data_IF_090337245594
#
_entry.id   IF_090337245594
#
_cell.length_a   1.000
_cell.length_b   1.000
_cell.length_c   1.000
_cell.angle_alpha   90.00
_cell.angle_beta   90.00
_cell.angle_gamma   90.00
#
_symmetry.space_group_name_H-M   'P 1'
#
loop_
_entity.id
_entity.type
_entity.pdbx_description
1 polymer ?
#
# COMPACT_ATOMS: atom_id res chain seq x y z
N UNK A 1 18.27 -2.67 3.91
CA UNK A 1 17.38 -3.19 2.64
C UNK A 1 16.36 -2.06 2.87
N UNK A 2 16.16 -1.81 1.58
CA UNK A 2 15.05 -0.43 1.37
C UNK A 2 13.82 -0.84 0.61
N UNK A 3 12.56 -0.77 1.44
CA UNK A 3 11.41 -1.25 1.22
C UNK A 3 10.67 0.23 1.01
N UNK A 4 9.68 0.09 -0.15
CA UNK A 4 8.59 1.11 -0.60
C UNK A 4 7.59 0.76 -1.04
N UNK A 5 6.32 1.33 -0.26
CA UNK A 5 4.80 1.38 -0.76
C UNK A 5 4.39 2.62 -1.60
N UNK A 6 3.24 2.71 -3.07
CA UNK A 6 3.38 3.49 -3.55
C UNK A 6 2.09 3.67 -4.41
N UNK A 7 1.00 4.22 -3.97
CA UNK A 7 -0.18 3.80 -4.99
C UNK A 7 -0.22 5.01 -5.81
N UNK A 8 -0.01 4.28 -7.19
CA UNK A 8 0.88 5.31 -8.25
C UNK A 8 -0.54 5.77 -9.12
N UNK A 9 -1.47 5.47 -8.73
CA UNK A 9 -3.23 5.41 -10.02
C UNK A 9 -2.68 5.72 -11.36
N UNK A 10 -2.63 4.68 -11.66
CA UNK A 10 -1.88 4.01 -13.22
C UNK A 10 -0.40 3.91 -13.51
N UNK A 11 0.30 3.33 -13.40
CA UNK A 11 1.87 2.63 -13.50
C UNK A 11 1.86 3.72 -15.31
N UNK A 12 0.98 3.11 -16.01
CA UNK A 12 1.41 3.50 -17.92
C UNK A 12 1.04 4.78 -17.63
N UNK A 13 0.55 5.59 -16.98
CA UNK A 13 0.58 6.88 -17.31
C UNK A 13 1.00 7.78 -16.50
N UNK A 14 2.52 6.97 -15.65
CA UNK A 14 3.41 7.84 -14.40
C UNK A 14 4.30 7.04 -14.96
N UNK A 15 4.36 6.04 -15.80
CA UNK A 15 5.82 5.19 -15.41
C UNK A 15 7.37 6.16 -15.62
N UNK A 16 7.05 7.47 -16.09
CA UNK A 16 8.21 8.57 -16.13
C UNK A 16 8.96 8.69 -14.69
N UNK A 17 7.51 8.70 -13.45
CA UNK A 17 7.54 9.09 -12.56
C UNK A 17 8.18 8.09 -11.52
N UNK A 18 7.80 6.83 -11.76
CA UNK A 18 8.28 5.63 -11.55
C UNK A 18 9.50 5.06 -11.34
N UNK A 19 9.91 5.57 -13.03
CA UNK A 19 11.82 5.42 -13.50
C UNK A 19 12.42 6.48 -12.44
N UNK A 20 11.67 7.46 -12.87
CA UNK A 20 12.68 8.82 -11.96
C UNK A 20 12.99 8.51 -10.30
N UNK A 21 11.73 8.33 -9.68
CA UNK A 21 11.88 7.74 -8.46
C UNK A 21 13.02 6.56 -7.64
N UNK A 22 12.40 5.68 -9.03
CA UNK A 22 13.68 4.36 -8.88
C UNK A 22 15.00 4.46 -8.65
N UNK A 23 15.00 5.46 -9.76
CA UNK A 23 16.46 5.83 -9.90
C UNK A 23 17.05 6.82 -8.83
N UNK A 24 16.56 7.77 -7.99
CA UNK A 24 16.71 8.60 -7.82
C UNK A 24 17.13 8.16 -5.90
N UNK A 25 15.79 7.05 -5.85
CA UNK A 25 15.36 6.95 -3.84
C UNK A 25 16.33 5.21 -4.07
N UNK A 26 16.73 4.41 -5.08
CA UNK A 26 17.28 3.52 -5.07
C UNK A 26 16.75 2.54 -4.47
N UNK A 27 15.23 2.06 -4.18
CA UNK A 27 14.95 1.50 -3.49
C UNK A 27 14.86 -0.39 -3.65
N UNK A 28 15.40 -1.28 -2.82
CA UNK A 28 15.47 -2.81 -3.45
C UNK A 28 14.15 -3.32 -3.33
N UNK A 29 12.91 -2.85 -3.23
CA UNK A 29 11.56 -3.29 -3.45
C UNK A 29 10.90 -2.19 -3.31
N UNK A 30 9.82 -2.14 -4.73
CA UNK A 30 8.78 -1.45 -4.29
C UNK A 30 7.35 -1.94 -4.76
N UNK A 31 6.82 -1.67 -3.40
CA UNK A 31 5.12 -2.27 -3.94
C UNK A 31 3.95 -1.27 -4.46
N UNK A 32 3.65 -1.52 -5.41
CA UNK A 32 2.63 -0.65 -6.19
C UNK A 32 1.33 -0.87 -6.03
N UNK A 33 0.18 -0.05 -5.79
CA UNK A 33 -1.01 -0.22 -5.93
C UNK A 33 -1.52 0.86 -7.08
N UNK A 34 -2.74 0.36 -7.61
CA UNK A 34 -3.65 1.00 -8.32
C UNK A 34 -2.91 1.09 -9.76
N UNK A 35 -2.18 0.02 -10.03
CA UNK A 35 -1.48 -0.16 -11.61
C UNK A 35 -1.87 0.22 -13.11
N UNK A 36 -3.67 0.06 -12.67
CA UNK A 36 -4.79 -0.02 -13.75
C UNK A 36 -4.39 -0.13 -15.03
N UNK A 37 -3.61 -1.19 -15.11
CA UNK A 37 -3.44 -1.83 -16.34
C UNK A 37 -3.49 -3.23 -16.23
N UNK A 38 -3.64 -4.52 -17.66
CA UNK A 38 -3.84 -5.70 -17.48
C UNK A 38 -2.22 -6.03 -17.01
N UNK A 39 -2.12 -7.06 -16.27
CA UNK A 39 -0.83 -7.99 -16.02
C UNK A 39 0.02 -8.03 -16.81
N UNK A 40 -0.31 -8.76 -18.42
CA UNK A 40 0.47 -8.18 -19.58
C UNK A 40 0.88 -6.73 -19.79
N UNK A 41 -0.02 -5.79 -19.69
CA UNK A 41 0.58 -4.36 -20.48
C UNK A 41 1.17 -3.45 -19.30
N UNK A 42 1.89 -4.63 -18.29
CA UNK A 42 2.52 -3.84 -16.67
C UNK A 42 4.07 -3.66 -17.56
N UNK A 43 4.40 -2.67 -17.18
CA UNK A 43 5.87 -2.18 -18.33
C UNK A 43 7.14 -2.55 -17.32
N UNK A 44 7.24 -4.04 -17.39
CA UNK A 44 7.99 -5.18 -17.00
C UNK A 44 9.42 -4.93 -17.57
N UNK A 45 9.47 -4.66 -19.50
CA UNK A 45 10.89 -4.28 -19.65
C UNK A 45 11.55 -3.22 -19.41
N UNK A 46 10.78 -1.86 -19.44
CA UNK A 46 11.01 -0.54 -18.54
C UNK A 46 11.80 -0.43 -17.76
N UNK A 47 11.20 -1.09 -16.37
CA UNK A 47 11.45 -1.59 -14.81
C UNK A 47 12.77 -2.45 -15.30
N UNK A 48 12.79 -3.43 -15.95
CA UNK A 48 14.11 -4.94 -16.15
C UNK A 48 15.17 -3.65 -16.44
N UNK A 49 15.05 -2.65 -17.65
CA UNK A 49 15.97 -1.98 -17.46
C UNK A 49 16.84 -1.24 -16.85
N UNK A 50 15.90 -0.86 -15.72
CA UNK A 50 16.34 -0.47 -14.47
C UNK A 50 16.77 -1.16 -13.48
N UNK A 51 17.07 -2.47 -13.73
CA UNK A 51 17.69 -3.83 -12.87
C UNK A 51 16.77 -4.15 -12.00
N UNK A 52 15.40 -4.06 -12.26
CA UNK A 52 14.10 -5.00 -11.06
C UNK A 52 13.62 -5.94 -11.87
N UNK A 53 13.59 -6.75 -11.44
CA UNK A 53 12.04 -8.09 -11.61
C UNK A 53 10.85 -7.58 -11.44
N UNK A 54 10.03 -7.91 -11.56
CA UNK A 54 8.63 -7.49 -11.33
C UNK A 54 7.87 -8.66 -11.18
N UNK A 55 6.40 -8.58 -10.71
CA UNK A 55 5.25 -9.41 -10.65
C UNK A 55 4.03 -8.12 -10.29
N UNK A 56 3.00 -8.41 -11.17
CA UNK A 56 2.21 -8.06 -11.26
C UNK A 56 0.52 -8.32 -11.22
N UNK A 57 -0.10 -8.21 -11.08
CA UNK A 57 -1.53 -8.84 -10.92
C UNK A 57 -2.40 -7.82 -11.58
N UNK A 58 -3.42 -7.70 -12.46
CA UNK A 58 -4.29 -6.47 -12.70
C UNK A 58 -5.40 -7.01 -13.98
N UNK A 59 -6.23 -6.82 -14.23
CA UNK A 59 -7.55 -6.93 -14.62
C UNK A 59 -7.61 -5.72 -15.73
N UNK A 60 -7.34 -4.63 -15.93
CA UNK A 60 -7.42 -3.74 -16.28
C UNK A 60 -7.58 -2.00 -16.05
N UNK A 61 -8.14 -1.36 -16.50
CA UNK A 61 -7.94 -0.15 -15.98
C UNK A 61 -8.44 0.34 -14.72
N UNK A 62 -9.22 -0.74 -13.94
CA UNK A 62 -9.38 -0.47 -12.36
C UNK A 62 -8.43 -1.44 -11.26
N UNK A 63 -8.03 -0.98 -10.26
CA UNK A 63 -7.01 -1.44 -9.27
C UNK A 63 -5.87 -2.03 -9.66
N UNK A 64 -5.34 -3.10 -9.42
CA UNK A 64 -4.26 -3.34 -9.92
C UNK A 64 -2.85 -3.42 -8.53
N UNK A 65 -1.72 -4.16 -8.38
CA UNK A 65 -0.89 -4.09 -7.57
C UNK A 65 -0.02 -5.05 -8.27
N UNK A 66 1.44 -4.56 -8.10
CA UNK A 66 2.52 -5.53 -8.54
C UNK A 66 3.41 -5.19 -7.03
N UNK A 67 4.57 -6.33 -7.36
CA UNK A 67 6.01 -5.89 -6.32
C UNK A 67 7.12 -5.81 -7.59
N UNK A 68 8.11 -5.00 -7.54
CA UNK A 68 8.86 -4.49 -8.15
C UNK A 68 10.49 -4.78 -7.42
N UNK A 69 11.54 -5.78 -7.85
CA UNK A 69 12.60 -6.10 -6.65
C UNK A 69 13.79 -6.03 -7.79
N UNK A 70 14.64 -5.65 -7.10
CA UNK A 70 16.65 -6.01 -7.48
C UNK A 70 17.18 -6.50 -6.64
N UNK A 71 16.23 -7.11 -5.93
CA UNK A 71 16.96 -8.39 -4.55
C UNK A 71 16.41 -9.45 -5.07
N UNK A 72 15.78 -10.46 -5.87
CA UNK A 72 15.44 -11.37 -6.66
C UNK A 72 13.53 -11.08 -5.78
N UNK A 73 12.82 -12.16 -6.47
CA UNK A 73 11.31 -11.77 -6.73
C UNK A 73 10.90 -13.60 -6.42
N UNK A 74 10.70 -13.86 -5.79
CA UNK A 74 10.37 -15.37 -5.50
C UNK A 74 8.70 -15.78 -4.60
N UNK A 75 8.39 -16.67 -4.72
CA UNK A 75 7.24 -17.21 -4.55
C UNK A 75 5.87 -16.42 -4.49
N UNK A 76 5.68 -15.83 -5.30
CA UNK A 76 4.37 -14.92 -5.97
C UNK A 76 3.32 -15.92 -5.90
N UNK A 77 2.08 -14.57 -5.31
CA UNK A 77 1.14 -15.52 -5.28
C UNK A 77 -0.26 -14.13 -5.12
N UNK A 78 -0.88 -14.59 -6.08
CA UNK A 78 -2.00 -13.23 -6.29
C UNK A 78 -2.88 -13.54 -5.82
N UNK A 79 -3.84 -12.19 -4.90
CA UNK A 79 -5.21 -12.56 -4.18
C UNK A 79 -4.97 -13.18 -3.04
N UNK A 80 -5.57 -12.72 -1.74
CA UNK A 80 -5.66 -13.40 -0.88
C UNK A 80 -6.65 -14.86 -0.91
N UNK A 81 -5.92 -15.78 -0.21
CA UNK A 81 -6.91 -17.05 0.16
C UNK A 81 -8.28 -16.50 0.57
N UNK A 82 -9.20 -17.22 -0.16
CA UNK A 82 -11.16 -16.73 0.01
C UNK A 82 -10.92 -15.45 -0.53
N UNK A 83 -10.46 -14.76 -0.70
CA UNK A 83 -10.73 -12.92 -1.28
C UNK A 83 -11.99 -12.99 -1.80
N UNK A 84 -13.07 -12.01 -0.36
CA UNK A 84 -14.09 -11.93 -1.05
C UNK A 84 -14.38 -11.23 -2.71
N UNK A 85 -15.57 -11.30 -3.43
CA UNK A 85 -15.93 -11.21 -4.77
C UNK A 85 -16.90 -9.63 -4.19
N UNK A 86 -16.41 -8.74 -5.50
CA UNK A 86 -17.36 -7.80 -5.74
C UNK A 86 -17.91 -8.12 -6.72
N UNK A 87 -19.61 -7.42 -7.05
CA UNK A 87 -20.29 -7.72 -8.01
C UNK A 87 -19.82 -9.32 -8.76
N UNK A 88 -19.63 -10.51 -7.89
CA UNK A 88 -19.24 -11.22 -9.03
C UNK A 88 -17.88 -11.74 -9.36
N UNK A 89 -16.76 -10.95 -8.88
CA UNK A 89 -15.65 -11.21 -9.17
C UNK A 89 -14.50 -10.72 -7.99
N UNK A 90 -13.24 -11.19 -8.39
CA UNK A 90 -11.95 -11.43 -7.91
C UNK A 90 -11.84 -9.90 -8.16
N UNK A 91 -11.35 -9.21 -7.38
CA UNK A 91 -10.67 -8.08 -8.20
C UNK A 91 -9.12 -8.24 -7.79
N UNK A 92 -7.90 -7.88 -8.28
CA UNK A 92 -6.56 -8.14 -8.37
C UNK A 92 -6.47 -6.50 -7.57
N UNK A 93 -6.27 -7.03 -5.85
CA UNK A 93 -5.88 -6.28 -4.88
C UNK A 93 -4.56 -6.55 -3.90
N UNK A 94 -4.56 -7.53 -4.34
CA UNK A 94 -3.16 -8.59 -3.72
C UNK A 94 -2.47 -8.90 -4.30
N UNK A 95 -1.10 -8.92 -4.03
CA UNK A 95 -0.20 -9.53 -4.81
C UNK A 95 1.01 -9.88 -3.36
N UNK A 96 1.27 -11.00 -3.27
CA UNK A 96 2.44 -11.49 -2.47
C UNK A 96 3.80 -11.98 -3.04
N UNK A 97 5.03 -11.81 -2.57
CA UNK A 97 6.08 -12.78 -2.73
C UNK A 97 6.93 -12.12 -1.99
N UNK A 98 8.25 -12.95 -1.94
CA UNK A 98 9.78 -13.56 -1.12
C UNK A 98 10.85 -12.57 -1.80
N UNK A 99 11.26 -11.35 -1.34
CA UNK A 99 12.27 -10.66 -1.55
C UNK A 99 13.33 -10.44 -0.61
N UNK A 100 15.11 -10.59 -1.23
CA UNK A 100 15.73 -10.58 -0.57
C UNK A 100 15.25 -11.27 0.79
N UNK A 101 14.44 -12.36 1.09
CA UNK A 101 14.29 -13.15 1.99
C UNK A 101 13.44 -12.37 3.24
N UNK A 102 12.76 -11.50 2.40
CA UNK A 102 11.44 -10.63 3.37
C UNK A 102 9.96 -11.04 2.83
N UNK A 103 9.13 -11.57 3.31
CA UNK A 103 8.03 -11.73 2.65
C UNK A 103 6.89 -10.59 2.72
N UNK A 104 6.67 -9.78 1.42
CA UNK A 104 5.77 -8.99 1.49
C UNK A 104 4.68 -9.14 0.60
N UNK A 105 3.67 -8.21 1.10
CA UNK A 105 2.22 -8.20 0.53
C UNK A 105 1.93 -6.48 -0.53
N UNK A 106 1.62 -6.31 -1.08
CA UNK A 106 1.07 -5.37 -1.86
C UNK A 106 -0.26 -5.21 -1.77
N UNK A 107 -0.81 -4.71 -1.40
CA UNK A 107 -2.28 -4.39 -0.71
C UNK A 107 -3.19 -3.15 -1.47
N UNK A 108 -4.03 -3.20 -1.89
CA UNK A 108 -5.35 -2.29 -2.57
C UNK A 108 -6.37 -2.51 -2.01
N UNK A 109 -6.77 -1.99 -0.63
CA UNK A 109 -7.81 -2.08 0.09
C UNK A 109 -9.10 -1.47 -0.19
N UNK A 110 -9.98 -2.29 -0.98
CA UNK A 110 -11.14 -1.14 -1.50
C UNK A 110 -11.59 0.18 -0.39
N UNK A 111 -11.96 1.09 -1.37
CA UNK A 111 -11.75 2.42 -1.02
C UNK A 111 -13.18 2.43 -0.10
N UNK A 112 -14.50 1.70 -0.42
CA UNK A 112 -15.72 2.00 0.44
C UNK A 112 -16.78 3.13 -0.18
N UNK A 113 -16.11 4.06 -0.91
CA UNK A 113 -17.19 4.80 -1.49
C UNK A 113 -18.19 5.39 -0.54
N UNK A 114 -19.12 4.85 0.27
CA UNK A 114 -19.78 5.83 1.07
C UNK A 114 -20.43 4.35 2.36
N UNK A 115 -20.33 4.75 3.53
CA UNK A 115 -20.81 3.25 4.49
C UNK A 115 -22.15 2.58 4.15
N UNK A 116 -23.10 3.22 3.33
CA UNK A 116 -24.13 2.73 3.08
C UNK A 116 -24.35 1.80 2.15
N UNK A 117 -23.10 1.27 0.99
CA UNK A 117 -23.06 1.21 -0.34
C UNK A 117 -22.20 -0.09 -0.27
N UNK A 118 -22.76 -1.39 -1.10
CA UNK A 118 -22.76 -2.65 -1.08
C UNK A 118 -20.71 -2.56 -0.65
N UNK A 119 -19.61 -1.53 -1.77
CA UNK A 119 -18.50 -1.46 -1.38
C UNK A 119 -17.86 -1.62 -0.13
N UNK A 120 -18.65 -0.76 0.78
CA UNK A 120 -18.28 -0.69 1.93
C UNK A 120 -18.32 -1.97 2.73
N UNK A 121 -19.70 -2.84 2.68
CA UNK A 121 -19.74 -3.80 3.19
C UNK A 121 -18.38 -4.90 2.38
N UNK A 122 -18.02 -5.14 1.49
CA UNK A 122 -17.26 -5.85 0.79
C UNK A 122 -15.97 -5.30 1.20
N UNK A 123 -15.51 -3.84 1.93
CA UNK A 123 -14.01 -3.50 2.26
C UNK A 123 -13.59 -3.89 3.64
N UNK A 124 -15.03 -3.85 4.82
CA UNK A 124 -14.89 -4.60 5.51
C UNK A 124 -14.58 -5.93 5.62
N UNK A 125 -15.63 -6.68 5.18
CA UNK A 125 -14.84 -8.53 4.38
C UNK A 125 -13.65 -8.10 4.43
N UNK A 126 -13.14 -7.61 3.46
CA UNK A 126 -11.73 -8.24 2.65
C UNK A 126 -10.84 -7.69 3.72
N UNK A 127 -11.21 -6.69 4.64
CA UNK A 127 -10.29 -6.70 5.88
C UNK A 127 -10.02 -7.52 6.69
N UNK A 128 -10.98 -8.41 7.03
CA UNK A 128 -10.83 -9.51 7.94
C UNK A 128 -10.74 -10.92 7.24
N UNK A 129 -10.50 -10.77 5.95
CA UNK A 129 -9.89 -11.99 5.34
C UNK A 129 -8.58 -11.43 5.07
N UNK A 130 -8.26 -10.41 5.30
CA UNK A 130 -6.62 -9.89 5.08
C UNK A 130 -5.81 -10.04 6.95
N UNK A 131 -6.28 -9.95 7.49
CA UNK A 131 -5.94 -10.28 8.85
C UNK A 131 -5.99 -11.82 9.25
N UNK A 132 -6.75 -12.34 8.81
CA UNK A 132 -6.63 -13.99 8.24
C UNK A 132 -6.09 -14.72 8.05
N UNK A 133 -5.08 -13.85 6.91
CA UNK A 133 -4.04 -14.10 6.01
C UNK A 133 -2.94 -13.92 6.97
N UNK A 134 -2.45 -13.11 7.27
CA UNK A 134 -1.70 -12.11 8.17
C UNK A 134 -1.20 -12.95 9.39
N UNK A 135 -2.56 -13.73 10.16
CA UNK A 135 -2.42 -14.51 11.17
C UNK A 135 -1.51 -16.07 10.61
N UNK A 136 -2.06 -16.60 9.47
CA UNK A 136 -1.77 -17.57 9.08
C UNK A 136 -0.29 -17.36 8.00
N UNK A 137 -0.19 -16.67 8.05
CA UNK A 137 1.51 -16.58 7.45
C UNK A 137 2.73 -15.68 8.76
N UNK A 138 2.23 -15.50 9.87
CA UNK A 138 2.25 -14.73 11.12
C UNK A 138 3.11 -16.66 11.38
N UNK A 139 1.96 -17.99 11.31
CA UNK A 139 2.42 -18.82 11.97
C UNK A 139 2.99 -20.00 11.15
N UNK A 140 2.85 -19.52 9.70
CA UNK A 140 4.10 -20.79 9.07
C UNK A 140 5.67 -20.04 8.09
N UNK A 141 6.01 -18.75 8.82
CA UNK A 141 6.71 -18.19 8.32
C UNK A 141 8.15 -18.21 9.28
N UNK A 142 7.89 -18.86 10.72
CA UNK A 142 8.62 -19.21 11.65
C UNK A 142 10.25 -17.97 11.80
N UNK A 143 9.11 -17.28 12.12
CA UNK A 143 9.80 -15.61 12.59
C UNK A 143 10.23 -15.13 11.32
N UNK A 144 10.62 -15.24 10.37
CA UNK A 144 10.98 -14.81 8.95
C UNK A 144 10.55 -13.61 9.11
N UNK A 145 10.80 -12.31 8.53
CA UNK A 145 9.98 -10.78 8.37
C UNK A 145 9.27 -10.93 7.39
N UNK A 146 7.97 -10.55 7.88
CA UNK A 146 6.78 -10.31 7.13
C UNK A 146 6.83 -8.98 7.08
N UNK A 147 6.15 -8.56 5.95
CA UNK A 147 5.28 -7.23 5.91
C UNK A 147 4.15 -6.98 4.84
N UNK A 148 2.77 -6.43 5.54
CA UNK A 148 1.87 -6.19 4.72
C UNK A 148 1.37 -4.48 4.62
N UNK A 149 1.66 -4.45 3.51
CA UNK A 149 2.03 -2.68 3.13
C UNK A 149 1.05 -1.89 1.79
N UNK A 150 0.35 -1.05 1.80
CA UNK A 150 -0.03 -0.47 1.11
C UNK A 150 -1.12 0.56 1.20
N UNK A 151 -2.09 0.63 0.36
CA UNK A 151 -3.30 1.59 0.53
C UNK A 151 -4.25 1.04 1.16
N UNK A 152 -4.31 1.42 2.41
CA UNK A 152 -5.73 0.45 3.15
C UNK A 152 -6.94 1.22 2.91
N UNK A 153 -6.91 2.87 2.60
CA UNK A 153 -7.76 3.29 2.52
C UNK A 153 -8.75 3.74 3.73
N UNK A 154 -7.75 3.30 5.07
CA UNK A 154 -8.47 3.93 5.96
C UNK A 154 -7.23 4.74 7.20
N UNK A 155 -7.61 5.84 7.33
CA UNK A 155 -7.12 6.75 8.72
C UNK A 155 -7.35 6.34 10.06
N UNK A 156 -6.06 5.39 10.56
CA UNK A 156 -6.71 5.06 11.61
C UNK A 156 -6.86 5.73 12.97
N UNK A 157 -6.29 7.22 13.34
CA UNK A 157 -6.81 7.95 14.03
C UNK A 157 -7.70 9.17 13.24
N UNK A 158 -7.87 10.20 14.60
CA UNK A 158 -8.13 11.41 14.09
C UNK A 158 -7.05 12.27 13.29
N UNK A 159 -6.28 12.10 13.97
CA UNK A 159 -4.79 13.02 13.62
C UNK A 159 -4.36 12.54 11.73
N UNK A 160 -4.70 11.36 11.52
CA UNK A 160 -4.56 10.93 10.40
C UNK A 160 -5.05 11.07 8.99
N UNK A 161 -6.02 12.50 9.79
CA UNK A 161 -7.05 13.17 8.25
C UNK A 161 -6.39 15.01 8.82
N UNK A 162 -6.74 15.96 7.80
CA UNK A 162 -6.68 17.07 8.00
C UNK A 162 -7.25 17.85 9.12
N UNK A 163 -8.95 17.06 8.98
CA UNK A 163 -9.51 17.42 9.64
C UNK A 163 -10.85 16.78 9.50
N UNK A 164 -10.65 15.87 10.81
CA UNK A 164 -11.82 14.87 11.02
C UNK A 164 -12.88 15.69 10.75
N UNK A 165 -13.73 16.39 11.45
CA UNK A 165 -14.88 16.90 11.15
C UNK A 165 -15.54 17.06 9.82
N UNK A 166 -14.66 17.34 8.75
CA UNK A 166 -15.04 17.29 7.61
C UNK A 166 -15.37 16.01 6.97
N UNK A 167 -14.75 14.60 7.64
CA UNK A 167 -15.22 13.58 7.15
C UNK A 167 -15.91 12.98 8.19
N UNK A 168 -16.70 13.42 8.92
CA UNK A 168 -18.56 13.23 9.53
C UNK A 168 -19.07 12.01 8.28
N UNK A 169 -19.21 10.82 8.80
CA UNK A 169 -19.92 10.05 8.33
C UNK A 169 -19.82 9.77 7.07
N UNK A 170 -18.15 9.79 6.50
CA UNK A 170 -17.43 9.44 5.54
C UNK A 170 -16.51 8.13 5.84
N UNK A 171 -16.74 7.61 4.30
CA UNK A 171 -15.51 6.39 4.37
C UNK A 171 -14.16 6.75 4.98
N UNK A 172 -13.05 6.05 5.54
CA UNK A 172 -11.93 5.58 5.93
C UNK A 172 -11.79 6.30 7.26
N UNK A 173 -13.09 7.02 7.79
CA UNK A 173 -12.56 7.19 9.60
C UNK A 173 -13.69 6.57 10.24
N UNK A 174 -14.55 5.93 9.55
CA UNK A 174 -15.49 5.10 10.52
C UNK A 174 -14.83 4.14 11.40
N UNK A 175 -15.90 4.11 12.64
CA UNK A 175 -15.20 3.31 14.30
C UNK A 175 -15.15 1.69 13.45
N UNK A 176 -16.10 1.25 12.76
CA UNK A 176 -15.93 -0.09 11.82
C UNK A 176 -14.85 -0.58 10.97
N UNK A 177 -14.64 0.21 9.90
CA UNK A 177 -13.24 0.53 9.32
C UNK A 177 -11.90 0.52 10.00
N UNK A 178 -11.88 1.63 11.32
CA UNK A 178 -10.96 1.31 12.39
C UNK A 178 -10.46 -0.15 13.17
N UNK A 179 -11.68 -0.55 13.65
CA UNK A 179 -11.86 -1.99 13.83
C UNK A 179 -11.58 -2.79 13.23
N UNK A 180 -11.80 -3.24 12.35
CA UNK A 180 -11.00 -4.19 10.59
C UNK A 180 -9.68 -3.81 10.76
N UNK A 181 -9.20 -2.35 10.91
CA UNK A 181 -7.60 -2.48 10.91
C UNK A 181 -7.05 -2.81 11.83
N UNK A 182 -7.36 -2.54 13.12
CA UNK A 182 -7.13 -3.15 14.40
C UNK A 182 -6.96 -4.49 14.68
N UNK A 183 -7.85 -5.50 13.95
CA UNK A 183 -7.23 -7.37 13.93
C UNK A 183 -6.00 -7.73 13.01
N UNK A 184 -5.29 -6.60 12.70
CA UNK A 184 -3.53 -6.75 12.42
C UNK A 184 -2.96 -6.67 13.36
N UNK A 185 -3.21 -5.44 14.72
CA UNK A 185 -2.21 -5.89 16.04
C UNK A 185 -2.43 -7.00 16.70
N UNK A 186 -4.41 -7.20 16.68
CA UNK A 186 -4.81 -8.15 17.52
C UNK A 186 -4.31 -9.88 16.92
N UNK A 187 -4.01 -9.86 15.65
CA UNK A 187 -3.28 -10.86 14.98
C UNK A 187 -1.66 -11.07 15.39
N UNK A 188 -0.95 -10.03 16.03
CA UNK A 188 0.46 -9.23 16.37
C UNK A 188 1.61 -9.22 15.46
N UNK A 189 0.88 -8.43 14.00
CA UNK A 189 1.78 -7.26 13.68
C UNK A 189 1.56 -6.12 14.39
N UNK A 190 2.91 -5.31 13.90
CA UNK A 190 3.17 -4.47 14.37
C UNK A 190 2.95 -3.09 13.27
N UNK A 191 2.29 -1.62 13.60
CA UNK A 191 2.43 -0.78 12.33
C UNK A 191 3.58 0.01 12.91
N UNK A 192 4.44 0.09 11.49
CA UNK A 192 5.33 0.55 10.95
C UNK A 192 4.98 2.06 10.80
N UNK A 193 4.87 3.21 12.03
CA UNK A 193 4.68 4.40 11.47
C UNK A 193 5.06 5.25 10.37
N UNK A 194 5.23 6.03 9.74
CA UNK A 194 5.96 6.66 8.47
C UNK A 194 6.16 8.24 9.70
N UNK A 195 7.62 8.84 10.06
CA UNK A 195 7.64 10.03 9.90
C UNK A 195 7.53 10.75 9.27
N UNK A 196 6.97 12.00 9.64
CA UNK A 196 7.06 13.53 8.46
C UNK A 196 8.14 13.72 8.40
N UNK A 197 8.74 13.87 6.85
CA UNK A 197 9.98 14.72 6.38
C UNK A 197 9.75 16.55 6.37
N UNK A 198 8.51 16.85 6.71
CA UNK A 198 7.99 18.14 6.88
C UNK A 198 6.42 18.49 7.36
N UNK A 199 6.00 19.11 7.50
CA UNK A 199 4.39 19.28 8.94
C UNK A 199 4.98 18.35 10.06
N UNK A 200 3.95 17.90 10.97
CA UNK A 200 3.52 17.56 11.72
C UNK A 200 3.18 16.26 11.43
N UNK A 201 2.37 15.73 10.60
CA UNK A 201 1.90 14.75 10.08
C UNK A 201 2.36 14.00 8.93
N UNK A 202 2.53 13.21 9.08
CA UNK A 202 3.13 12.48 7.79
C UNK A 202 1.65 11.54 6.77
N UNK A 203 1.02 12.20 6.43
CA UNK A 203 0.25 12.10 5.32
C UNK A 203 1.05 11.41 4.04
N UNK A 204 -0.09 10.81 3.63
CA UNK A 204 0.08 9.97 2.01
C UNK A 204 -0.52 10.15 1.22
N UNK A 205 -1.42 11.04 1.20
CA UNK A 205 -2.70 10.78 -0.02
C UNK A 205 -3.07 12.38 0.25
N UNK A 206 -3.13 13.02 -1.00
CA UNK A 206 -3.58 14.68 -1.12
C UNK A 206 -4.31 14.72 -2.37
N UNK A 207 -5.89 15.17 -1.96
CA UNK A 207 -7.14 15.03 -3.39
C UNK A 207 -6.30 15.70 -4.56
N UNK A 208 -6.74 15.42 -5.79
CA UNK A 208 -6.16 16.22 -6.91
C UNK A 208 -7.23 17.86 -6.45
N UNK A 209 -8.12 18.02 -6.44
CA UNK A 209 -9.00 19.39 -6.27
C UNK A 209 -8.57 20.05 -5.05
N UNK A 210 -9.26 21.20 -5.46
CA UNK A 210 -9.44 22.13 -3.98
C UNK A 210 -8.07 22.45 -3.67
N UNK A 211 -6.87 22.33 -4.58
CA UNK A 211 -5.13 22.69 -3.61
C UNK A 211 -4.88 21.61 -2.63
N UNK A 212 -5.16 20.66 -2.34
CA UNK A 212 -5.42 19.43 -1.12
C UNK A 212 -3.77 19.79 -0.88
N UNK A 213 -2.55 19.23 -1.94
CA UNK A 213 -1.72 19.40 -1.81
C UNK A 213 -1.10 20.32 -1.29
N UNK A 214 -1.15 21.45 -1.90
CA UNK A 214 -0.38 22.88 -1.13
C UNK A 214 -0.69 23.42 0.15
N UNK A 215 -2.36 23.05 0.23
CA UNK A 215 -2.68 23.29 1.48
C UNK A 215 -2.65 22.20 3.26
N UNK A 216 -2.04 21.36 2.51
CA UNK A 216 -1.59 20.17 3.10
C UNK A 216 -3.04 19.61 3.83
N UNK A 217 -3.83 19.35 3.04
CA UNK A 217 -4.85 19.00 3.02
C UNK A 217 -5.35 17.50 2.95
N UNK A 218 -4.44 16.54 3.40
CA UNK A 218 -4.25 15.32 3.45
C UNK A 218 -4.65 13.93 4.40
N UNK A 219 -4.62 12.82 3.55
CA UNK A 219 -4.88 11.50 5.20
C UNK A 219 -3.94 10.89 4.86
N UNK A 220 -3.55 10.06 5.85
CA UNK A 220 -2.98 8.72 5.86
C UNK A 220 -3.83 7.74 5.80
N UNK A 221 -3.58 6.93 4.98
CA UNK A 221 -4.34 5.93 4.47
C UNK A 221 -3.46 4.89 3.83
N UNK A 222 -2.67 5.20 3.45
CA UNK A 222 -1.03 3.98 3.39
C UNK A 222 -0.65 3.96 4.13
N UNK A 223 -0.46 2.56 4.59
CA UNK A 223 0.07 1.92 6.14
C UNK A 223 0.94 0.63 6.00
N UNK A 224 1.66 0.32 6.68
CA UNK A 224 2.95 -0.82 6.69
C UNK A 224 2.55 -1.04 8.48
N UNK A 225 2.27 -2.60 8.40
CA UNK A 225 2.10 -3.63 9.44
C UNK A 225 3.46 -4.81 9.10
N UNK A 226 4.29 -4.51 9.99
CA UNK A 226 5.47 -5.49 10.12
C UNK A 226 5.37 -6.85 11.10
N UNK A 227 5.75 -8.15 10.89
CA UNK A 227 6.25 -8.95 11.88
C UNK A 227 6.90 -8.48 12.87
N UNK A 228 6.77 -8.97 13.78
CA UNK A 228 7.94 -8.55 14.96
C UNK A 228 8.98 -8.64 14.66
N UNK A 229 9.82 -9.44 13.81
CA UNK A 229 10.76 -9.92 13.18
C UNK A 229 11.34 -8.45 12.10
N UNK A 230 9.95 -8.27 11.29
CA UNK A 230 10.14 -6.90 10.31
C UNK A 230 10.04 -5.55 11.18
N UNK A 231 9.56 -5.41 12.18
CA UNK A 231 9.52 -4.25 12.77
C UNK A 231 10.64 -3.97 13.69
N UNK A 232 11.20 -4.96 14.12
CA UNK A 232 12.22 -5.02 15.05
C UNK A 232 13.38 -4.63 14.16
N UNK A 233 13.54 -4.65 12.61
CA UNK A 233 14.35 -4.26 11.55
C UNK A 233 14.44 -2.99 11.61
N UNK A 234 13.31 -2.49 11.58
CA UNK A 234 12.98 -1.27 11.20
C UNK A 234 14.37 -0.52 11.45
N UNK A 235 15.02 0.59 10.61
CA UNK A 235 15.93 1.52 11.29
C UNK A 235 15.71 3.19 11.17
N UNK A 236 14.40 3.31 10.00
CA UNK A 236 13.91 4.17 9.35
C UNK A 236 12.44 4.02 8.65
N UNK A 237 11.82 5.05 9.07
CA UNK A 237 10.19 5.29 8.11
C UNK A 237 9.65 6.28 8.22
N UNK A 238 9.66 6.74 6.85
CA UNK A 238 9.22 8.48 6.35
C UNK A 238 8.33 8.28 4.89
N UNK A 239 7.73 9.43 4.71
CA UNK A 239 6.91 9.70 3.45
C UNK A 239 7.51 10.49 3.25
N UNK A 240 7.68 10.29 1.40
CA UNK A 240 8.59 11.06 0.72
C UNK A 240 7.43 11.83 -0.22
N UNK A 241 7.22 12.90 0.31
CA UNK A 241 6.11 13.56 0.23
C UNK A 241 7.00 14.49 -0.97
N UNK A 242 7.97 14.45 -1.76
CA UNK A 242 8.64 15.47 -2.37
C UNK A 242 8.08 14.65 -3.87
N UNK A 243 8.01 13.70 -3.90
CA UNK A 243 7.22 12.13 -5.07
C UNK A 243 6.18 12.97 -5.35
N UNK A 244 5.27 13.59 -5.01
CA UNK A 244 3.66 14.09 -4.96
C UNK A 244 4.14 15.76 -5.39
N UNK A 245 5.06 15.99 -5.94
CA UNK A 245 5.18 17.38 -6.19
C UNK A 245 5.33 17.33 -7.76
N UNK A 246 5.02 18.16 -8.39
CA UNK A 246 4.68 18.45 -9.83
C UNK A 246 3.23 18.11 -10.71
N UNK A 247 3.09 17.94 -11.94
CA UNK A 247 2.65 17.68 -12.92
C UNK A 247 2.17 16.50 -13.13
N UNK A 248 1.39 15.44 -13.05
CA UNK A 248 1.35 14.14 -13.43
C UNK A 248 1.65 13.28 -12.60
N UNK A 249 1.68 13.85 -10.96
CA UNK A 249 2.02 12.90 -10.20
C UNK A 249 1.01 11.95 -9.95
N UNK A 250 0.84 11.40 -8.84
CA UNK A 250 -0.05 10.28 -7.99
C UNK A 250 -0.46 11.29 -6.99
N UNK A 251 -1.63 11.12 -6.22
CA UNK A 251 -2.36 11.73 -5.19
C UNK A 251 -1.97 11.20 -3.94
N UNK A 252 -1.17 10.24 -4.33
CA UNK A 252 -0.15 9.65 -3.26
C UNK A 252 1.27 9.80 -2.62
N UNK A 253 1.97 9.64 -1.85
CA UNK A 253 3.07 9.73 -1.92
C UNK A 253 4.02 8.34 -1.20
N UNK A 254 5.31 7.92 -1.69
CA UNK A 254 5.70 6.71 -1.01
C UNK A 254 5.38 6.82 0.13
N UNK A 255 5.55 5.87 1.03
CA UNK A 255 6.47 5.11 2.19
C UNK A 255 7.24 4.51 2.21
N UNK A 256 8.44 4.74 2.66
CA UNK A 256 9.95 4.07 2.73
C UNK A 256 10.20 3.63 4.06
N UNK A 257 10.34 2.33 4.04
CA UNK A 257 10.55 1.73 5.16
C UNK A 257 12.41 0.98 4.78
N UNK A 258 13.14 1.69 5.95
CA UNK A 258 14.77 0.90 5.95
C UNK A 258 14.97 -0.01 6.81
N UNK A 259 15.19 -1.11 6.74
CA UNK A 259 15.35 -2.05 7.38
C UNK A 259 16.68 -2.75 7.46
N UNK A 260 17.46 -3.21 8.45
CA UNK A 260 18.42 -3.99 8.62
C UNK A 260 18.52 -5.59 8.65
N UNK A 261 18.89 -6.28 7.88
CA UNK A 261 18.11 -7.75 7.25
C UNK A 261 19.16 -7.95 6.13
#
# INVERSE_FOLDING_TARGET
>A
MRIATWNINSVVNKLDKVEAWLTSAAPDVLCLQETKCTTEAFPTEALAALGYESAAHGDGRWNGVAIVSRVGLTDVVRDLPDQPEFEGKVEPRAIGATCGGVRLWSLYIPNGREPDHAHYTYKLAWLEQLAKLGASELSTLDGAPLALLGDFNVAPTDIDVWDISVFENSTHVTPAERAAVELLPAAGFVEVAPRALKYDVAFTFWDYRQLAFPKNRGMRIDLVFGSPSFASAVTDSYVDREARKGKGTSDHAPIVVDIDV
#
